data_IF_768110488202
#
_entry.id   IF_768110488202
#
_cell.length_a   1.000
_cell.length_b   1.000
_cell.length_c   1.000
_cell.angle_alpha   90.00
_cell.angle_beta   90.00
_cell.angle_gamma   90.00
#
_symmetry.space_group_name_H-M   'P 1'
#
loop_
_entity.id
_entity.type
_entity.pdbx_description
1 polymer ?
#
# COMPACT_ATOMS: atom_id res chain seq x y z
N UNK A 1 15.23 -4.89 -8.28
CA UNK A 1 15.24 -5.47 -6.92
C UNK A 1 14.89 -4.58 -6.51
N UNK A 2 13.98 -4.66 -5.53
CA UNK A 2 13.40 -3.26 -4.49
C UNK A 2 14.01 -3.26 -3.61
N UNK A 3 15.33 -2.79 -3.29
CA UNK A 3 16.26 -2.67 -2.02
C UNK A 3 15.30 -1.79 -0.75
N UNK A 4 16.42 -1.76 0.45
CA UNK A 4 15.82 -1.37 1.30
C UNK A 4 15.29 0.29 2.04
N UNK A 5 16.07 0.73 1.26
CA UNK A 5 15.88 2.36 1.08
C UNK A 5 15.02 2.69 -0.27
N UNK A 6 14.35 2.10 -1.07
CA UNK A 6 13.88 2.25 -2.22
C UNK A 6 12.35 2.84 -1.55
N UNK A 7 11.37 3.68 -1.69
CA UNK A 7 10.22 4.10 -1.94
C UNK A 7 9.03 3.59 -2.86
N UNK A 8 8.70 3.08 -2.73
CA UNK A 8 7.84 2.27 -3.74
C UNK A 8 6.31 2.14 -3.55
N UNK A 9 5.04 2.74 -4.27
CA UNK A 9 3.66 2.73 -3.45
C UNK A 9 2.75 2.34 -4.92
N UNK A 10 2.32 1.52 -4.98
CA UNK A 10 1.28 0.86 -5.66
C UNK A 10 -0.15 1.71 -5.62
N UNK A 11 -0.70 2.41 -6.51
CA UNK A 11 -1.90 3.23 -6.87
C UNK A 11 -2.92 2.33 -7.30
N UNK A 12 -4.14 1.70 -6.73
CA UNK A 12 -4.93 1.20 -8.27
C UNK A 12 -6.17 2.45 -7.56
N UNK A 13 -6.94 2.87 -9.01
CA UNK A 13 -8.01 3.83 -8.85
C UNK A 13 -8.72 3.51 -9.69
N UNK A 14 -10.30 4.29 -9.95
CA UNK A 14 -11.00 4.08 -11.32
C UNK A 14 -10.05 4.82 -12.13
N UNK A 15 -10.46 4.92 -13.67
CA UNK A 15 -10.28 5.70 -14.65
C UNK A 15 -10.76 7.23 -14.62
N UNK A 16 -11.54 7.62 -13.75
CA UNK A 16 -12.21 8.86 -13.43
C UNK A 16 -11.58 9.34 -12.32
N UNK A 17 -11.09 8.87 -11.56
CA UNK A 17 -9.35 9.15 -10.82
C UNK A 17 -8.55 9.55 -10.96
N UNK A 18 -8.19 9.10 -11.95
CA UNK A 18 -6.73 9.20 -12.69
C UNK A 18 -6.42 10.39 -11.90
N UNK A 19 -6.77 11.66 -11.98
CA UNK A 19 -6.41 12.86 -11.97
C UNK A 19 -5.43 13.13 -10.59
N UNK A 20 -6.56 12.01 -9.34
CA UNK A 20 -6.13 12.57 -8.02
C UNK A 20 -4.84 12.00 -7.95
N UNK A 21 -4.16 10.71 -8.39
CA UNK A 21 -2.83 10.25 -8.87
C UNK A 21 -2.09 10.97 -9.90
N UNK A 22 -2.28 11.52 -10.51
CA UNK A 22 -1.34 12.38 -11.64
C UNK A 22 -0.90 14.06 -10.55
N UNK A 23 -1.88 14.70 -9.87
CA UNK A 23 -1.61 15.56 -8.55
C UNK A 23 -0.50 15.44 -7.90
N UNK A 24 0.04 13.88 -7.78
CA UNK A 24 1.34 13.25 -6.81
C UNK A 24 2.59 14.49 -6.73
N UNK A 25 3.26 14.78 -5.71
CA UNK A 25 4.25 15.29 -6.30
C UNK A 25 5.74 14.09 -6.35
N UNK A 26 5.08 12.87 -6.16
CA UNK A 26 5.94 11.62 -6.54
C UNK A 26 6.32 11.52 -7.92
N UNK A 27 7.66 10.98 -8.54
CA UNK A 27 7.70 10.41 -9.70
C UNK A 27 6.84 9.07 -9.80
N UNK A 28 5.84 9.18 -11.31
CA UNK A 28 4.51 8.20 -11.42
C UNK A 28 5.21 7.54 -12.67
N UNK A 29 4.73 6.21 -12.86
CA UNK A 29 4.88 5.45 -13.99
C UNK A 29 3.71 4.77 -13.92
N UNK A 30 2.78 4.52 -15.20
CA UNK A 30 1.38 3.67 -14.89
C UNK A 30 0.34 3.78 -16.40
N UNK A 31 -0.69 3.60 -16.09
CA UNK A 31 -1.65 3.54 -17.09
C UNK A 31 -2.81 3.90 -16.16
N UNK A 32 -3.13 5.20 -16.60
CA UNK A 32 -4.55 5.83 -16.43
C UNK A 32 -5.84 5.06 -16.62
N UNK A 33 -5.97 4.14 -18.16
CA UNK A 33 -6.88 3.77 -18.42
C UNK A 33 -7.04 2.15 -17.52
N UNK A 34 -6.01 1.56 -17.14
CA UNK A 34 -6.44 0.46 -16.37
C UNK A 34 -5.86 0.81 -14.71
N UNK A 35 -6.16 2.30 -14.67
CA UNK A 35 -6.07 2.45 -13.19
C UNK A 35 -5.31 2.33 -12.31
N UNK A 36 -3.87 1.87 -12.88
CA UNK A 36 -2.67 1.45 -12.30
C UNK A 36 -1.39 2.16 -12.26
N UNK A 37 -1.39 2.64 -11.00
CA UNK A 37 0.20 3.71 -10.92
C UNK A 37 1.41 2.81 -9.86
N UNK A 38 2.36 3.20 -10.23
CA UNK A 38 3.80 2.99 -9.53
C UNK A 38 4.60 4.52 -9.04
N UNK A 39 4.31 4.71 -7.55
CA UNK A 39 4.86 6.25 -7.33
C UNK A 39 5.94 6.02 -7.13
N UNK A 40 7.46 6.64 -7.26
CA UNK A 40 8.49 6.49 -6.10
C UNK A 40 8.96 7.92 -6.00
N UNK A 41 9.93 8.10 -5.32
CA UNK A 41 10.57 9.28 -5.11
C UNK A 41 11.49 9.37 -3.81
N UNK A 42 12.61 10.90 -3.50
CA UNK A 42 13.02 11.01 -2.38
C UNK A 42 11.90 11.94 -1.34
N UNK A 43 11.56 11.55 -0.14
CA UNK A 43 10.55 12.72 0.63
C UNK A 43 10.66 11.73 1.79
N UNK A 44 10.62 12.67 3.09
CA UNK A 44 10.32 12.35 4.08
C UNK A 44 9.54 11.64 4.38
N UNK A 45 9.37 10.99 5.46
CA UNK A 45 8.55 10.06 6.57
C UNK A 45 7.07 11.12 6.15
N UNK A 46 6.99 12.04 6.91
CA UNK A 46 5.68 13.07 6.80
C UNK A 46 5.17 12.78 5.88
N UNK A 47 5.72 13.37 4.64
CA UNK A 47 5.34 13.55 2.94
C UNK A 47 5.10 12.65 2.58
N UNK A 48 5.52 11.64 2.86
CA UNK A 48 4.83 10.10 2.35
C UNK A 48 3.67 9.77 3.08
N UNK A 49 3.54 10.03 4.10
CA UNK A 49 2.63 9.66 5.14
C UNK A 49 1.39 10.12 5.11
N UNK A 50 1.57 11.92 4.56
CA UNK A 50 0.08 12.54 4.27
C UNK A 50 -0.27 12.54 2.39
N UNK A 51 0.78 12.00 1.41
CA UNK A 51 0.22 11.32 0.06
C UNK A 51 -0.45 10.45 0.48
N UNK A 52 0.38 9.22 1.27
CA UNK A 52 -0.68 7.97 1.26
C UNK A 52 -1.61 8.19 1.66
N UNK A 53 -1.62 9.10 2.58
CA UNK A 53 -3.28 9.03 3.06
C UNK A 53 -4.39 9.89 2.25
N UNK A 54 -3.81 10.84 1.61
CA UNK A 54 -4.70 11.96 0.74
C UNK A 54 -5.05 10.75 -0.84
N UNK A 55 -4.38 9.85 -0.97
CA UNK A 55 -4.25 8.96 -2.36
C UNK A 55 -5.51 8.15 -1.98
N UNK A 56 -5.58 7.85 -0.35
CA UNK A 56 -6.24 6.39 0.04
C UNK A 56 -7.75 7.10 0.03
N UNK A 57 -8.12 8.55 0.80
CA UNK A 57 -9.20 9.29 0.77
C UNK A 57 -9.58 9.59 -0.59
N UNK A 58 -8.32 9.97 -1.62
CA UNK A 58 -9.59 10.61 -2.43
C UNK A 58 -9.26 9.94 -4.23
N UNK A 59 -8.19 8.79 -4.33
CA UNK A 59 -7.90 8.04 -5.76
C UNK A 59 -8.60 6.37 -5.47
N UNK A 60 -8.29 5.90 -4.12
CA UNK A 60 -8.76 4.50 -4.14
C UNK A 60 -7.56 4.09 -3.29
N UNK A 61 -7.52 2.55 -3.44
CA UNK A 61 -6.45 1.57 -2.82
C UNK A 61 -5.00 1.66 -3.09
N UNK A 62 -4.40 2.22 -1.98
CA UNK A 62 -2.60 2.20 -2.32
C UNK A 62 -2.22 1.66 -1.16
N UNK A 63 -1.46 0.70 -1.73
CA UNK A 63 -0.43 -0.33 -1.19
C UNK A 63 1.54 0.27 -1.25
N UNK A 64 1.98 0.56 0.09
CA UNK A 64 3.30 0.82 -0.29
C UNK A 64 4.02 -0.34 -0.26
N UNK A 65 4.61 -0.66 -1.40
CA UNK A 65 5.35 -2.00 -1.78
C UNK A 65 6.71 -2.06 -0.91
N UNK A 66 7.41 -0.69 -0.85
CA UNK A 66 8.47 -0.51 0.25
C UNK A 66 8.57 0.46 0.13
N UNK A 67 9.14 1.15 1.58
CA UNK A 67 9.71 2.31 2.43
C UNK A 67 10.80 2.19 2.96
N UNK A 68 11.45 2.92 3.49
CA UNK A 68 12.73 2.89 3.87
C UNK A 68 12.35 3.37 5.98
N UNK A 69 10.90 3.70 5.64
CA UNK A 69 10.38 4.16 7.00
C UNK A 69 9.11 2.84 7.71
N UNK A 70 8.80 3.14 8.81
CA UNK A 70 7.94 2.39 9.30
C UNK A 70 6.69 2.66 9.73
N UNK A 71 6.08 2.79 8.21
CA UNK A 71 4.63 3.67 7.95
C UNK A 71 3.65 1.99 7.82
N UNK A 72 2.33 2.43 7.62
CA UNK A 72 1.58 1.49 6.99
C UNK A 72 0.76 1.24 5.94
N UNK A 73 1.48 0.01 5.92
CA UNK A 73 1.50 -0.54 3.75
C UNK A 73 0.57 -1.21 3.00
N UNK A 74 -1.26 -0.77 4.07
CA UNK A 74 -2.02 -1.81 3.49
C UNK A 74 -2.96 -0.64 3.61
N UNK A 75 -3.32 0.16 4.39
CA UNK A 75 -4.19 0.34 4.86
C UNK A 75 -5.52 -0.19 5.36
N UNK A 76 -6.69 0.53 4.82
CA UNK A 76 -7.91 -0.64 5.17
C UNK A 76 -8.12 -1.90 4.98
N UNK A 77 -8.12 -2.87 5.68
CA UNK A 77 -8.47 -4.49 4.63
C UNK A 77 -9.73 -5.14 5.44
N UNK A 78 -10.99 -4.59 4.98
CA UNK A 78 -12.22 -4.97 5.08
C UNK A 78 -11.89 -6.79 5.39
N UNK A 79 -11.01 -7.53 4.49
CA UNK A 79 -11.53 -8.81 4.78
C UNK A 79 -10.37 -9.59 6.23
N UNK A 80 -9.81 -8.83 6.86
CA UNK A 80 -8.94 -8.72 7.39
C UNK A 80 -9.66 -10.03 8.73
N UNK A 81 -10.76 -9.56 9.02
CA UNK A 81 -11.26 -10.33 10.00
C UNK A 81 -11.79 -11.81 9.47
N UNK A 82 -11.31 -12.27 8.32
CA UNK A 82 -11.80 -13.60 7.49
C UNK A 82 -10.32 -13.93 7.75
N UNK A 83 -9.68 -13.37 7.22
CA UNK A 83 -8.19 -13.83 7.56
C UNK A 83 -7.90 -14.27 8.09
N UNK A 84 -8.16 -13.70 9.69
CA UNK A 84 -7.68 -14.13 10.93
C UNK A 84 -8.30 -15.76 11.35
N UNK A 85 -9.52 -15.94 11.05
CA UNK A 85 -10.27 -16.98 11.15
C UNK A 85 -9.77 -18.03 10.28
N UNK A 86 -9.26 -18.13 9.38
CA UNK A 86 -8.31 -18.80 8.49
C UNK A 86 -7.28 -19.35 8.84
N UNK A 87 -6.71 -18.07 9.58
CA UNK A 87 -5.24 -18.27 9.92
C UNK A 87 -5.68 -19.02 11.43
N UNK A 88 -6.63 -18.92 12.14
CA UNK A 88 -6.87 -19.52 13.45
C UNK A 88 -7.58 -21.22 12.94
N UNK A 89 -8.36 -21.38 11.98
CA UNK A 89 -8.74 -22.68 11.71
C UNK A 89 -7.65 -23.55 11.01
N UNK A 90 -6.20 -23.27 10.43
CA UNK A 90 -5.54 -23.80 10.03
C UNK A 90 -4.25 -23.48 10.06
N UNK A 91 -3.81 -22.96 11.15
CA UNK A 91 -2.42 -23.04 11.77
C UNK A 91 -2.81 -21.78 13.23
N UNK A 92 -3.81 -22.98 14.42
CA UNK A 92 -3.69 -22.33 15.73
C UNK A 92 -2.55 -22.06 16.51
N UNK A 93 -1.66 -22.90 16.07
CA UNK A 93 0.21 -23.00 16.56
C UNK A 93 0.86 -21.49 16.11
N UNK A 94 0.30 -20.48 15.21
CA UNK A 94 0.86 -19.23 14.64
C UNK A 94 2.38 -19.78 14.14
N UNK A 95 2.75 -21.29 13.66
CA UNK A 95 4.25 -21.94 13.13
C UNK A 95 4.62 -21.28 11.68
N UNK A 96 3.42 -21.16 10.80
CA UNK A 96 3.88 -20.36 9.71
C UNK A 96 3.95 -19.02 9.40
N UNK A 97 5.35 -18.89 9.02
CA UNK A 97 5.38 -16.96 9.17
C UNK A 97 4.67 -16.45 10.09
N UNK A 98 5.10 -16.33 11.33
CA UNK A 98 4.62 -15.90 12.70
C UNK A 98 4.51 -14.29 12.25
N UNK A 99 3.68 -13.13 12.33
CA UNK A 99 3.55 -11.92 12.55
C UNK A 99 3.84 -11.72 10.85
N UNK A 100 3.79 -12.34 10.20
CA UNK A 100 3.83 -11.85 8.56
C UNK A 100 2.35 -11.28 8.14
N UNK A 101 2.42 -10.80 7.29
CA UNK A 101 1.31 -10.03 6.16
C UNK A 101 0.75 -8.80 6.77
N UNK A 102 -0.17 -8.38 6.68
CA UNK A 102 -1.30 -7.01 7.18
C UNK A 102 -1.96 -7.10 8.95
N UNK A 103 -1.84 -6.47 9.62
CA UNK A 103 -2.24 -7.06 11.26
C UNK A 103 -1.72 -8.26 12.08
N UNK A 104 -0.48 -8.42 11.46
CA UNK A 104 0.34 -9.89 12.04
C UNK A 104 -0.19 -11.00 11.96
N UNK A 105 -0.96 -10.97 11.02
CA UNK A 105 -2.30 -12.51 11.00
C UNK A 105 -1.01 -13.37 11.12
#
# INVERSE_FOLDING_TARGET
RIGEDDLLVEVRCLPSRAGEVLGTPLSLRGSPVSGRFLLSGDVSEAELVAEVARLRERAGPVRVLASPYEIDRWGEVGSLALMRRVKERFDPGRRMSPGRFVGGI
#
